data_IF_819435728598
#
_entry.id   IF_819435728598
#
_cell.length_a   1.000
_cell.length_b   1.000
_cell.length_c   1.000
_cell.angle_alpha   90.00
_cell.angle_beta   90.00
_cell.angle_gamma   90.00
#
_symmetry.space_group_name_H-M   'P 1'
#
loop_
_entity.id
_entity.type
_entity.pdbx_description
1 polymer ?
#
# COMPACT_ATOMS: atom_id res chain seq x y z
N UNK A 1 -82.10 -27.61 25.55
CA UNK A 1 -82.15 -26.25 24.85
C UNK A 1 -80.86 -26.33 24.41
N UNK A 2 -80.53 -26.71 23.03
CA UNK A 2 -79.21 -26.31 22.41
C UNK A 2 -78.94 -24.99 21.89
N UNK A 3 -78.31 -24.11 22.09
CA UNK A 3 -78.57 -22.75 21.54
C UNK A 3 -76.80 -22.89 20.75
N UNK A 4 -76.95 -23.28 19.55
CA UNK A 4 -75.99 -22.86 18.38
C UNK A 4 -75.53 -21.80 18.16
N UNK A 5 -74.47 -21.02 18.33
CA UNK A 5 -73.72 -19.98 18.08
C UNK A 5 -72.79 -20.11 16.82
N UNK A 6 -73.60 -19.62 15.76
CA UNK A 6 -72.66 -19.78 14.40
C UNK A 6 -71.66 -18.15 14.53
N UNK A 7 -70.01 -18.85 14.50
CA UNK A 7 -69.25 -18.00 14.37
C UNK A 7 -69.10 -17.70 12.87
N UNK A 8 -69.15 -16.51 12.29
CA UNK A 8 -69.17 -16.45 10.82
C UNK A 8 -67.39 -15.96 10.64
N UNK A 9 -66.55 -16.70 10.17
CA UNK A 9 -65.10 -17.56 10.03
C UNK A 9 -64.93 -15.66 8.76
N UNK A 10 -64.60 -14.37 8.86
CA UNK A 10 -63.92 -13.68 8.06
C UNK A 10 -62.65 -14.03 7.25
N UNK A 11 -62.94 -14.91 6.45
CA UNK A 11 -61.59 -14.94 5.43
C UNK A 11 -61.49 -13.49 4.88
N UNK A 12 -60.20 -13.22 5.35
CA UNK A 12 -59.60 -11.72 5.38
C UNK A 12 -58.63 -12.08 3.86
N UNK A 13 -58.72 -11.34 2.82
CA UNK A 13 -57.87 -11.99 1.68
C UNK A 13 -57.03 -10.49 1.98
N UNK A 14 -55.58 -11.50 2.12
CA UNK A 14 -54.12 -10.83 2.49
C UNK A 14 -53.93 -10.71 1.39
N UNK A 15 -53.99 -9.31 0.95
CA UNK A 15 -52.58 -8.98 -0.32
C UNK A 15 -51.62 -9.05 0.06
N UNK A 16 -50.81 -10.15 -0.50
CA UNK A 16 -49.16 -9.99 -0.73
C UNK A 16 -49.00 -9.32 -1.05
N UNK A 17 -48.51 -8.03 -1.21
CA UNK A 17 -47.48 -6.74 -1.92
C UNK A 17 -45.96 -7.70 -2.16
N UNK A 18 -46.06 -8.08 -3.51
CA UNK A 18 -44.82 -8.41 -3.57
C UNK A 18 -43.90 -7.47 -3.56
N UNK A 19 -42.98 -7.28 -2.88
CA UNK A 19 -41.82 -6.26 -2.65
C UNK A 19 -41.10 -6.47 -4.10
N UNK A 20 -40.85 -5.93 -4.77
CA UNK A 20 -39.83 -5.89 -6.24
C UNK A 20 -38.50 -6.41 -5.36
N UNK A 21 -37.91 -7.17 -5.74
CA UNK A 21 -36.23 -7.45 -5.16
C UNK A 21 -35.11 -6.25 -5.98
N UNK A 22 -34.67 -5.74 -4.97
CA UNK A 22 -33.53 -4.75 -4.65
C UNK A 22 -32.60 -5.30 -5.95
N UNK A 23 -32.21 -4.94 -7.25
CA UNK A 23 -31.47 -5.30 -8.03
C UNK A 23 -29.82 -4.92 -7.05
N UNK A 24 -29.11 -6.12 -6.92
CA UNK A 24 -28.11 -5.98 -6.30
C UNK A 24 -27.08 -5.66 -7.05
N UNK A 25 -26.45 -4.08 -7.12
CA UNK A 25 -25.88 -3.58 -7.70
C UNK A 25 -24.29 -4.12 -7.51
N UNK A 26 -24.23 -5.14 -8.85
CA UNK A 26 -22.69 -5.79 -8.62
C UNK A 26 -21.31 -5.04 -8.47
N UNK A 27 -20.69 -4.48 -7.41
CA UNK A 27 -19.76 -3.81 -7.11
C UNK A 27 -18.98 -4.08 -8.44
N UNK A 28 -17.73 -3.31 -8.91
CA UNK A 28 -17.08 -3.88 -9.81
C UNK A 28 -15.48 -4.42 -8.90
N UNK A 29 -15.42 -5.18 -9.78
CA UNK A 29 -14.28 -6.31 -8.75
C UNK A 29 -13.52 -5.59 -9.15
N UNK A 30 -12.13 -5.18 -8.03
CA UNK A 30 -10.91 -4.68 -7.91
C UNK A 30 -9.80 -5.21 -8.98
N UNK A 31 -9.32 -4.42 -9.78
CA UNK A 31 -8.59 -5.16 -11.22
C UNK A 31 -7.11 -5.63 -10.61
N UNK A 32 -6.70 -5.70 -9.10
CA UNK A 32 -5.96 -6.36 -8.33
C UNK A 32 -6.60 -7.60 -7.53
N UNK A 33 -7.85 -7.74 -7.62
CA UNK A 33 -8.20 -8.98 -6.87
C UNK A 33 -7.47 -10.41 -7.36
N UNK A 34 -7.25 -10.58 -8.36
CA UNK A 34 -6.28 -11.79 -8.93
C UNK A 34 -5.08 -11.84 -7.57
N UNK A 35 -3.83 -10.71 -7.93
CA UNK A 35 -3.03 -10.90 -6.75
C UNK A 35 -3.19 -11.10 -5.43
N UNK A 36 -4.17 -10.72 -4.79
CA UNK A 36 -4.14 -10.75 -3.55
C UNK A 36 -5.20 -12.38 -3.44
N UNK A 37 -5.57 -13.21 -4.27
CA UNK A 37 -5.63 -14.44 -4.20
C UNK A 37 -4.66 -15.42 -3.43
N UNK A 38 -3.48 -14.97 -3.78
CA UNK A 38 -1.89 -15.99 -3.47
C UNK A 38 -1.34 -14.79 -2.95
N UNK A 39 -1.16 -13.67 -2.79
CA UNK A 39 -0.06 -12.56 -2.00
C UNK A 39 -0.52 -12.63 -0.43
N UNK A 40 -1.85 -12.71 -0.43
CA UNK A 40 -2.55 -12.09 1.39
C UNK A 40 -1.88 -13.70 2.13
N UNK A 41 -1.85 -13.18 2.89
CA UNK A 41 -1.07 -14.23 4.40
C UNK A 41 -0.36 -15.45 3.84
N UNK A 42 0.33 -15.21 2.70
CA UNK A 42 1.21 -15.92 2.44
C UNK A 42 2.51 -15.87 2.94
N UNK A 43 3.24 -17.19 3.30
CA UNK A 43 4.93 -16.72 4.02
C UNK A 43 5.54 -17.36 2.13
N UNK A 44 5.17 -17.46 1.24
CA UNK A 44 6.26 -18.07 -0.03
C UNK A 44 7.47 -16.88 0.35
N UNK A 45 8.67 -17.20 0.07
CA UNK A 45 9.70 -16.57 -0.04
C UNK A 45 10.29 -16.68 -1.61
N UNK A 46 10.90 -15.47 -1.64
CA UNK A 46 12.03 -15.48 -3.52
C UNK A 46 13.02 -15.34 -2.98
N UNK A 47 14.02 -15.91 -3.00
CA UNK A 47 15.44 -15.61 -3.05
C UNK A 47 16.17 -15.31 -4.18
N UNK A 48 16.84 -13.91 -3.83
CA UNK A 48 17.48 -13.32 -4.74
C UNK A 48 18.75 -13.68 -5.01
N UNK A 49 19.34 -12.68 -6.36
CA UNK A 49 21.17 -13.27 -6.58
C UNK A 49 21.68 -13.41 -5.88
N UNK A 50 21.67 -11.88 -4.89
CA UNK A 50 22.72 -11.75 -3.36
C UNK A 50 22.39 -12.72 -2.62
N UNK A 51 21.08 -13.35 -2.36
CA UNK A 51 20.91 -14.68 -1.60
C UNK A 51 19.87 -14.12 -0.33
N UNK A 52 19.78 -12.66 -0.73
CA UNK A 52 18.43 -12.15 0.33
C UNK A 52 16.93 -12.76 -0.36
N UNK A 53 16.49 -12.13 0.78
CA UNK A 53 14.67 -13.07 0.70
C UNK A 53 13.64 -12.30 0.63
N UNK A 54 13.06 -11.95 -0.33
CA UNK A 54 11.77 -11.12 -0.64
C UNK A 54 10.10 -12.03 -0.43
N UNK A 55 9.99 -11.30 0.59
CA UNK A 55 8.30 -12.13 1.35
C UNK A 55 7.39 -11.90 0.23
N UNK A 56 6.53 -12.75 -0.33
CA UNK A 56 5.74 -12.83 -1.44
C UNK A 56 4.54 -12.72 -0.50
N UNK A 57 4.63 -12.41 0.45
CA UNK A 57 2.85 -12.42 1.47
C UNK A 57 2.52 -11.02 1.98
N UNK A 58 1.70 -10.62 1.72
CA UNK A 58 1.07 -9.20 2.21
C UNK A 58 0.05 -9.54 3.34
N UNK A 59 0.57 -8.63 4.28
CA UNK A 59 -0.38 -8.20 5.49
C UNK A 59 -1.87 -7.48 4.81
N UNK A 60 -2.86 -8.16 4.78
CA UNK A 60 -4.39 -7.12 4.74
C UNK A 60 -4.60 -6.11 5.25
N UNK A 61 -4.38 -6.55 6.76
CA UNK A 61 -4.74 -5.32 7.60
C UNK A 61 -3.82 -3.60 7.50
N UNK A 62 -2.29 -4.47 7.18
CA UNK A 62 -1.71 -3.38 7.08
C UNK A 62 -1.67 -2.23 5.96
N UNK A 63 -1.97 -3.44 4.79
CA UNK A 63 -2.17 -2.64 3.48
C UNK A 63 -3.76 -1.66 3.73
N UNK A 64 -4.57 -1.79 4.15
CA UNK A 64 -6.04 -1.73 4.82
C UNK A 64 -5.64 0.10 4.86
N UNK A 65 -5.13 -0.19 6.19
CA UNK A 65 -4.63 0.89 6.85
C UNK A 65 -4.14 1.95 6.63
N UNK A 66 -2.87 1.83 5.44
CA UNK A 66 -1.88 2.64 4.85
C UNK A 66 -3.09 3.63 4.06
N UNK A 67 -2.11 4.68 3.55
CA UNK A 67 -2.62 5.83 2.95
C UNK A 67 -3.05 5.40 1.80
N UNK A 68 -2.65 4.46 0.97
CA UNK A 68 -3.19 3.71 -0.12
C UNK A 68 -4.40 2.77 -0.76
N UNK A 69 -4.23 2.51 1.26
CA UNK A 69 -5.74 1.07 1.23
C UNK A 69 -7.04 1.23 0.87
N UNK A 70 -8.13 0.36 0.96
CA UNK A 70 -9.02 0.14 0.44
C UNK A 70 -9.83 1.34 0.82
N UNK A 71 -9.75 1.67 2.04
CA UNK A 71 -10.43 2.54 3.10
C UNK A 71 -9.48 4.65 2.48
N UNK A 72 -8.81 4.13 1.95
CA UNK A 72 -8.15 5.70 1.35
C UNK A 72 -9.22 6.39 0.57
N UNK A 73 -8.65 7.71 0.60
CA UNK A 73 -9.39 8.84 -0.23
C UNK A 73 -9.79 8.86 -1.86
N UNK A 74 -8.29 8.19 -1.94
CA UNK A 74 -7.86 7.99 -3.52
C UNK A 74 -7.11 6.16 -2.93
N UNK A 75 -7.80 5.01 -3.18
CA UNK A 75 -7.60 3.96 -3.22
C UNK A 75 -6.38 3.58 -4.22
N UNK A 76 -5.09 3.12 -3.94
CA UNK A 76 -4.48 2.33 -5.18
C UNK A 76 -4.31 0.54 -5.54
N UNK A 77 -4.22 0.26 -6.28
CA UNK A 77 -4.10 -0.89 -6.68
C UNK A 77 -3.02 -1.91 -6.88
N UNK A 78 -2.35 -2.93 -6.30
CA UNK A 78 -1.18 -3.46 -6.86
C UNK A 78 -0.39 -3.26 -8.18
N UNK A 79 -1.42 -2.89 -9.39
CA UNK A 79 -0.65 -2.78 -10.42
C UNK A 79 -0.57 -1.55 -10.58
N UNK A 80 -0.66 -0.40 -9.61
CA UNK A 80 -0.35 0.58 -9.57
C UNK A 80 1.06 0.76 -9.06
N UNK A 81 1.62 0.18 -8.34
CA UNK A 81 3.18 0.67 -7.74
C UNK A 81 3.72 -1.01 -8.47
N UNK A 82 2.82 -2.00 -8.76
CA UNK A 82 3.81 -3.13 -9.11
C UNK A 82 3.78 -2.90 -10.48
N UNK A 83 4.83 -2.23 -11.40
CA UNK A 83 4.43 -2.42 -13.27
C UNK A 83 6.06 -2.24 -13.53
N UNK A 84 6.37 -2.99 -15.00
CA UNK A 84 4.75 -2.65 -15.88
C UNK A 84 4.18 -4.00 -15.63
N UNK A 85 2.71 -4.52 -15.42
CA UNK A 85 1.86 -5.03 -14.29
C UNK A 85 2.10 -6.55 -15.61
N UNK A 86 2.57 -6.35 -16.74
CA UNK A 86 2.84 -7.91 -17.78
C UNK A 86 3.89 -8.87 -16.99
N UNK A 87 5.17 -8.00 -16.16
CA UNK A 87 5.91 -8.97 -15.10
C UNK A 87 5.53 -9.53 -13.78
N UNK A 88 4.63 -9.04 -13.94
CA UNK A 88 3.84 -9.28 -11.72
C UNK A 88 2.49 -10.16 -12.59
N UNK A 89 1.82 -9.96 -13.35
CA UNK A 89 0.58 -11.44 -13.94
C UNK A 89 1.36 -12.58 -13.69
N UNK A 90 0.02 -13.52 -13.94
CA UNK A 90 0.84 -14.91 -13.57
C UNK A 90 0.42 -15.20 -14.82
N UNK A 91 0.73 -15.90 -15.52
CA UNK A 91 2.38 -16.99 -14.84
C UNK A 91 3.62 -15.59 -14.87
N UNK A 92 3.90 -15.23 -13.59
CA UNK A 92 5.08 -14.31 -13.60
C UNK A 92 6.16 -14.43 -14.32
N UNK A 93 7.01 -13.41 -14.34
CA UNK A 93 8.31 -13.43 -15.21
C UNK A 93 9.30 -13.17 -14.15
N UNK A 94 10.27 -13.66 -14.42
CA UNK A 94 11.58 -13.91 -13.66
C UNK A 94 11.64 -12.52 -12.96
N UNK A 95 11.98 -12.32 -11.59
CA UNK A 95 12.75 -10.74 -10.88
C UNK A 95 13.97 -10.67 -11.52
N UNK A 96 13.96 -9.73 -12.20
CA UNK A 96 15.46 -9.03 -12.83
C UNK A 96 16.78 -8.39 -11.59
N UNK A 97 15.72 -8.12 -10.66
CA UNK A 97 16.66 -7.51 -9.34
C UNK A 97 17.21 -8.39 -8.60
N UNK A 98 18.69 -7.97 -8.20
CA UNK A 98 20.05 -8.74 -8.35
C UNK A 98 19.73 -8.80 -6.52
N UNK A 99 18.86 -7.45 -6.09
CA UNK A 99 19.09 -7.56 -4.45
C UNK A 99 17.87 -7.22 -4.40
N UNK A 100 17.65 -6.79 -2.44
CA UNK A 100 16.36 -6.29 -1.87
C UNK A 100 16.15 -5.00 -2.33
N UNK A 101 17.50 -4.14 -1.98
CA UNK A 101 17.84 -3.14 -2.46
C UNK A 101 17.34 -2.04 -3.64
N UNK A 102 17.78 -3.18 -5.06
CA UNK A 102 17.63 -2.98 -6.42
C UNK A 102 16.17 -2.66 -6.87
N UNK A 103 15.57 -4.42 -5.91
CA UNK A 103 13.95 -4.10 -5.74
C UNK A 103 13.25 -3.26 -5.51
N UNK A 104 13.54 -2.66 -4.39
CA UNK A 104 12.67 -1.43 -3.78
C UNK A 104 13.09 -0.38 -4.24
N UNK A 105 13.96 0.03 -5.30
CA UNK A 105 14.38 1.20 -5.92
C UNK A 105 13.88 0.84 -7.46
N UNK A 106 13.23 -0.02 -8.16
CA UNK A 106 12.96 -0.16 -8.81
C UNK A 106 11.19 0.01 -8.68
N UNK A 107 10.43 -0.39 -7.24
CA UNK A 107 9.30 -0.08 -7.11
C UNK A 107 9.10 0.81 -6.65
N UNK A 108 10.31 1.76 -6.07
CA UNK A 108 10.29 3.01 -5.50
C UNK A 108 10.11 4.60 -6.81
N UNK A 109 10.42 3.57 -7.81
CA UNK A 109 10.15 4.71 -8.92
C UNK A 109 9.14 4.82 -9.32
N UNK A 110 8.15 3.79 -8.95
CA UNK A 110 6.91 4.22 -9.79
C UNK A 110 6.08 4.97 -8.92
N UNK A 111 6.69 5.29 -7.36
CA UNK A 111 5.83 6.29 -6.76
C UNK A 111 5.96 7.94 -7.18
N UNK A 112 6.49 8.22 -8.29
CA UNK A 112 7.27 9.55 -9.01
C UNK A 112 6.32 9.01 -9.69
N UNK A 113 5.36 8.81 -10.07
CA UNK A 113 4.09 8.71 -11.35
C UNK A 113 3.14 9.44 -11.07
N UNK A 114 3.26 9.64 -9.92
CA UNK A 114 2.15 10.56 -8.64
C UNK A 114 2.23 11.74 -8.40
N UNK A 115 3.39 10.97 -7.27
CA UNK A 115 4.06 11.72 -6.39
C UNK A 115 5.54 12.89 -7.05
N UNK A 116 5.89 13.66 -6.25
CA UNK A 116 7.04 14.35 -6.75
C UNK A 116 8.14 13.30 -6.64
N UNK A 117 9.52 13.62 -7.46
CA UNK A 117 10.86 13.55 -7.59
C UNK A 117 11.25 13.54 -6.34
N UNK A 118 12.35 12.18 -6.34
CA UNK A 118 13.32 12.10 -5.28
C UNK A 118 14.01 13.16 -5.48
N UNK A 119 14.67 13.48 -6.12
CA UNK A 119 15.12 14.73 -6.59
C UNK A 119 15.14 16.19 -6.23
N UNK A 120 13.79 16.63 -5.76
CA UNK A 120 12.82 17.91 -5.31
C UNK A 120 12.54 17.51 -3.93
N UNK A 121 12.09 15.91 -3.56
CA UNK A 121 11.68 15.52 -1.80
C UNK A 121 12.95 15.47 -1.05
N UNK A 122 13.97 15.11 -1.13
CA UNK A 122 15.03 15.06 -0.25
C UNK A 122 16.45 14.90 -1.51
N UNK A 123 16.52 16.12 -2.07
CA UNK A 123 17.86 16.44 -2.79
C UNK A 123 19.05 16.21 -1.56
N UNK A 124 19.20 16.05 -0.99
CA UNK A 124 20.55 16.04 0.57
C UNK A 124 21.21 14.99 0.10
N UNK A 125 20.60 13.57 -0.50
CA UNK A 125 20.93 12.21 -0.76
C UNK A 125 21.08 12.00 -2.66
N UNK A 126 21.15 12.89 -2.97
CA UNK A 126 21.58 13.21 -4.81
C UNK A 126 23.25 13.43 -4.63
N UNK A 127 23.49 13.83 -3.66
CA UNK A 127 25.09 14.10 -3.10
C UNK A 127 25.69 12.84 -3.40
N UNK A 128 24.78 11.46 -3.09
CA UNK A 128 25.89 10.10 -2.67
C UNK A 128 24.52 9.49 -3.80
N UNK A 129 24.60 10.01 -5.34
CA UNK A 129 23.61 9.36 -5.82
C UNK A 129 24.51 7.67 -6.39
N UNK A 130 25.67 7.79 -6.33
CA UNK A 130 26.42 6.38 -7.06
C UNK A 130 26.54 5.61 -5.69
N UNK A 131 25.97 6.03 -4.33
CA UNK A 131 26.04 4.82 -3.48
C UNK A 131 24.91 4.02 -3.96
N UNK A 132 24.93 2.78 -3.82
CA UNK A 132 23.77 2.18 -3.89
C UNK A 132 23.18 2.06 -2.48
N UNK A 133 23.43 2.41 -1.57
CA UNK A 133 22.23 2.48 -0.04
C UNK A 133 21.74 4.01 0.06
N UNK A 134 21.49 4.66 -0.83
CA UNK A 134 20.62 5.92 -0.90
C UNK A 134 19.31 5.37 -0.55
N UNK A 135 18.73 6.00 0.25
CA UNK A 135 17.79 5.48 0.87
C UNK A 135 16.82 6.13 0.01
N UNK A 136 15.12 5.56 -0.88
CA UNK A 136 14.42 5.93 -1.61
C UNK A 136 13.19 6.16 -0.77
N UNK A 137 11.53 5.84 -1.63
CA UNK A 137 10.33 6.38 -1.27
C UNK A 137 10.15 5.10 0.15
N UNK A 138 10.34 4.08 -0.09
CA UNK A 138 10.00 3.08 0.68
C UNK A 138 10.78 2.94 1.59
N UNK A 139 12.30 3.35 2.05
CA UNK A 139 12.79 3.34 3.16
C UNK A 139 12.20 4.42 4.33
N UNK A 140 11.62 5.77 4.35
CA UNK A 140 10.86 6.11 4.90
C UNK A 140 9.55 6.01 4.74
N UNK A 141 8.89 5.98 3.84
CA UNK A 141 7.34 5.51 3.69
C UNK A 141 6.92 4.64 3.70
N UNK A 142 7.57 3.56 3.98
CA UNK A 142 6.94 1.91 3.71
C UNK A 142 6.72 1.61 2.35
N UNK A 143 6.05 0.51 2.02
CA UNK A 143 5.84 -0.22 0.72
C UNK A 143 4.43 -0.66 1.12
N UNK A 144 4.26 -1.82 1.93
CA UNK A 144 2.49 -2.51 1.85
C UNK A 144 2.10 -1.33 2.59
N UNK A 145 2.55 -0.95 3.64
CA UNK A 145 2.21 -0.20 4.62
C UNK A 145 2.62 1.66 5.03
N UNK A 146 2.70 1.87 3.99
CA UNK A 146 2.92 3.38 3.08
C UNK A 146 2.21 4.36 4.68
N UNK A 147 2.83 4.92 4.88
CA UNK A 147 2.75 6.06 6.10
C UNK A 147 2.53 7.34 5.19
N UNK A 148 1.91 8.35 5.95
CA UNK A 148 1.68 9.75 5.79
C UNK A 148 2.71 10.54 5.71
N UNK A 149 2.96 11.52 4.93
CA UNK A 149 4.65 12.30 5.55
C UNK A 149 3.89 13.37 6.83
N UNK A 150 3.05 13.43 7.34
CA UNK A 150 3.13 13.95 8.49
C UNK A 150 3.20 13.17 9.11
N UNK A 151 3.59 11.97 9.20
CA UNK A 151 4.12 10.76 10.02
C UNK A 151 5.54 10.95 10.81
N UNK A 152 6.42 11.36 9.95
CA UNK A 152 7.86 11.94 9.62
C UNK A 152 7.82 13.16 10.26
N UNK A 153 6.90 14.22 10.20
CA UNK A 153 7.12 15.55 10.45
C UNK A 153 6.78 15.20 12.00
N UNK A 154 5.88 14.86 12.71
CA UNK A 154 6.47 14.78 14.24
C UNK A 154 7.66 14.23 14.82
N UNK A 155 8.77 13.63 14.22
CA UNK A 155 9.60 13.66 14.64
C UNK A 155 10.80 13.21 13.74
N UNK A 156 11.73 14.41 12.96
CA UNK A 156 12.08 14.61 11.81
C UNK A 156 13.75 14.34 12.17
N UNK A 157 13.96 14.22 13.48
CA UNK A 157 15.20 13.87 14.04
C UNK A 157 15.10 12.20 14.15
N UNK A 158 13.99 11.87 14.59
CA UNK A 158 14.10 10.60 14.93
C UNK A 158 13.99 9.61 13.57
N UNK A 159 13.51 10.14 12.42
CA UNK A 159 13.63 9.10 11.08
C UNK A 159 14.94 9.35 10.17
N UNK A 160 15.82 10.51 10.69
CA UNK A 160 16.98 10.47 10.39
C UNK A 160 17.97 9.79 10.89
N UNK A 161 17.57 9.25 11.86
CA UNK A 161 18.66 8.87 12.81
C UNK A 161 18.32 6.99 12.49
N UNK A 162 17.32 6.96 11.85
CA UNK A 162 17.26 5.36 11.32
C UNK A 162 18.97 4.90 10.86
N UNK A 163 19.11 5.79 10.27
CA UNK A 163 20.19 5.49 9.34
C UNK A 163 21.71 6.48 9.54
N UNK A 164 21.12 7.71 10.39
CA UNK A 164 22.47 8.43 10.43
C UNK A 164 22.41 8.92 12.13
N UNK A 165 22.71 7.74 12.92
CA UNK A 165 23.16 7.34 14.00
C UNK A 165 24.17 8.50 15.07
N UNK A 166 24.87 8.76 13.98
CA UNK A 166 26.30 9.81 14.56
C UNK A 166 25.88 10.53 13.76
N UNK A 167 25.90 12.35 14.64
CA UNK A 167 26.01 13.56 13.48
C UNK A 167 27.42 13.85 13.97
N UNK A 168 27.79 13.12 14.18
CA UNK A 168 29.90 13.55 14.07
C UNK A 168 30.35 13.05 12.63
N UNK A 169 29.94 12.94 11.32
CA UNK A 169 30.11 12.62 9.64
C UNK A 169 30.64 13.91 9.63
N UNK A 170 31.27 15.17 9.30
CA UNK A 170 31.47 16.06 8.67
C UNK A 170 30.73 16.59 7.23
N UNK A 171 30.20 15.37 7.01
CA UNK A 171 29.75 15.90 6.01
C UNK A 171 27.81 15.76 5.78
N UNK A 172 27.35 14.97 6.71
CA UNK A 172 26.40 15.05 6.67
C UNK A 172 26.02 16.21 8.13
N UNK A 173 26.51 16.34 8.53
CA UNK A 173 26.92 18.31 9.73
C UNK A 173 26.96 18.93 7.94
N UNK A 174 27.35 19.37 7.27
CA UNK A 174 27.86 20.26 6.25
C UNK A 174 26.29 20.43 5.98
N UNK A 175 25.40 19.10 4.56
CA UNK A 175 24.16 19.26 4.92
C UNK A 175 23.34 19.03 5.69
N UNK A 176 23.03 18.72 7.00
CA UNK A 176 22.00 18.96 7.75
C UNK A 176 21.81 20.67 7.93
N UNK A 177 22.84 21.15 8.11
CA UNK A 177 22.50 22.94 8.20
C UNK A 177 22.19 23.68 6.82
N UNK A 178 22.35 22.85 5.78
CA UNK A 178 21.46 23.24 4.24
C UNK A 178 20.22 22.80 4.36
N UNK A 179 19.90 21.33 4.74
CA UNK A 179 18.67 20.98 4.74
C UNK A 179 17.70 21.66 5.89
N UNK A 180 18.13 21.61 7.76
CA UNK A 180 17.30 22.51 8.34
C UNK A 180 17.23 23.92 7.53
N UNK A 181 17.62 24.55 6.50
CA UNK A 181 17.58 26.01 6.84
C UNK A 181 16.37 25.69 5.68
N UNK A 182 15.96 24.94 4.77
CA UNK A 182 15.11 24.60 3.26
C UNK A 182 13.92 24.10 4.03
N UNK A 183 13.82 23.68 5.46
CA UNK A 183 12.44 23.31 6.53
C UNK A 183 11.96 24.31 6.68
N UNK A 184 11.63 25.31 6.35
CA UNK A 184 11.55 26.93 6.62
C UNK A 184 10.54 27.49 5.95
#
# INVERSE_FOLDING_TARGET
>A
MLLIAACGIAVGLALFVSRPAAAQVLQPVPPDSACKLCHIDSTETITLTSGETLNAGIDPVQLDDSVHGVHAAAPVFCTDCHRPQQRYQYPHQANPAESLSEFEAEIAGNCQQCHTTEELHNPGHLQAKDNPNVPNCVDCHGGHDVAPAAAFEADPVGTCQTCHQEIADPHIAEVHAEIVSNLG
#
